data_IF_833832969333
#
_entry.id   IF_833832969333
#
_cell.length_a   1.000
_cell.length_b   1.000
_cell.length_c   1.000
_cell.angle_alpha   90.00
_cell.angle_beta   90.00
_cell.angle_gamma   90.00
#
_symmetry.space_group_name_H-M   'P 1'
#
loop_
_entity.id
_entity.type
_entity.pdbx_description
1 polymer ?
#
# COMPACT_ATOMS: atom_id res chain seq x y z
N UNK A 1 -28.53 -4.59 10.37
CA UNK A 1 -27.49 -3.97 9.04
C UNK A 1 -26.15 -3.53 10.02
N UNK A 2 -26.20 -2.92 10.35
CA UNK A 2 -24.33 -1.91 11.09
C UNK A 2 -23.82 -2.83 11.97
N UNK A 3 -24.31 -3.92 12.37
CA UNK A 3 -23.83 -5.02 13.27
C UNK A 3 -22.95 -5.71 12.67
N UNK A 4 -23.88 -6.18 11.28
CA UNK A 4 -22.98 -7.26 10.07
C UNK A 4 -21.80 -6.50 10.00
N UNK A 5 -21.92 -5.11 9.09
CA UNK A 5 -20.77 -4.13 8.82
C UNK A 5 -19.49 -4.51 9.82
N UNK A 6 -19.97 -3.97 10.93
CA UNK A 6 -18.14 -4.39 11.88
C UNK A 6 -18.02 -5.65 12.14
N UNK A 7 -18.98 -6.79 12.21
CA UNK A 7 -18.29 -8.02 11.99
C UNK A 7 -17.23 -7.79 10.99
N UNK A 8 -17.68 -8.08 9.75
CA UNK A 8 -16.64 -7.97 8.43
C UNK A 8 -15.61 -7.31 8.83
N UNK A 9 -15.42 -6.47 9.06
CA UNK A 9 -14.29 -5.76 9.11
C UNK A 9 -13.42 -5.77 10.25
N UNK A 10 -13.37 -6.88 11.23
CA UNK A 10 -13.09 -7.14 12.00
C UNK A 10 -12.81 -8.91 12.22
N UNK A 11 -13.40 -9.11 11.19
CA UNK A 11 -13.39 -10.82 10.64
C UNK A 11 -12.17 -11.39 10.10
N UNK A 12 -11.42 -10.95 9.70
CA UNK A 12 -10.27 -10.90 8.97
C UNK A 12 -8.83 -10.07 9.40
N UNK A 13 -8.67 -9.66 10.41
CA UNK A 13 -7.66 -9.07 10.87
C UNK A 13 -6.27 -9.60 10.17
N UNK A 14 -5.87 -11.30 10.67
CA UNK A 14 -5.03 -11.75 9.93
C UNK A 14 -4.63 -11.22 8.75
N UNK A 15 -5.94 -11.98 7.82
CA UNK A 15 -5.69 -11.61 6.16
C UNK A 15 -5.35 -10.47 5.90
N UNK A 16 -6.30 -9.24 6.23
CA UNK A 16 -5.89 -7.93 5.97
C UNK A 16 -4.18 -7.27 6.64
N UNK A 17 -3.75 -7.40 7.66
CA UNK A 17 -2.10 -7.44 7.60
C UNK A 17 -1.78 -8.44 7.17
N UNK A 18 -1.41 -9.22 6.26
CA UNK A 18 -0.75 -9.77 5.54
C UNK A 18 -1.13 -9.56 4.13
N UNK A 19 -2.07 -8.78 3.79
CA UNK A 19 -2.76 -8.67 2.58
C UNK A 19 -2.23 -6.87 2.30
N UNK A 20 -1.92 -6.06 3.26
CA UNK A 20 -0.99 -4.87 3.64
C UNK A 20 0.26 -5.15 3.27
N UNK A 21 0.38 -6.08 4.21
CA UNK A 21 2.06 -6.05 4.04
C UNK A 21 2.65 -6.71 2.66
N UNK A 22 2.05 -7.93 2.06
CA UNK A 22 2.24 -7.98 1.05
C UNK A 22 2.33 -7.28 -0.29
N UNK A 23 0.88 -6.35 -0.61
CA UNK A 23 0.68 -5.10 -1.09
C UNK A 23 2.14 -4.26 -1.05
N UNK A 24 2.60 -3.67 0.18
CA UNK A 24 3.35 -2.69 0.42
C UNK A 24 4.39 -2.77 0.14
N UNK A 25 4.59 -4.30 -0.15
CA UNK A 25 6.13 -5.23 -0.69
C UNK A 25 6.40 -4.71 -2.01
N UNK A 26 5.42 -4.89 -3.03
CA UNK A 26 5.00 -5.40 -4.21
C UNK A 26 5.25 -3.97 -4.68
N UNK A 27 4.61 -2.97 -4.14
CA UNK A 27 4.77 -1.54 -4.38
C UNK A 27 5.92 -0.76 -4.23
N UNK A 28 7.11 -1.49 -3.71
CA UNK A 28 8.61 -1.42 -3.60
C UNK A 28 9.28 -1.01 -5.15
N UNK A 29 9.60 -2.22 -5.94
CA UNK A 29 9.89 -2.26 -7.21
C UNK A 29 9.00 -1.79 -8.46
N UNK A 30 7.76 -1.67 -8.18
CA UNK A 30 6.93 -0.68 -9.16
C UNK A 30 7.53 0.66 -8.81
N UNK A 31 7.43 0.98 -7.64
CA UNK A 31 7.82 2.84 -7.52
C UNK A 31 9.39 2.94 -7.73
N UNK A 32 10.22 2.26 -7.66
CA UNK A 32 12.06 2.36 -8.52
C UNK A 32 11.78 2.64 -9.58
N UNK A 33 10.82 1.61 -10.40
CA UNK A 33 10.14 1.49 -11.82
C UNK A 33 9.85 2.83 -12.69
N UNK A 34 8.88 3.58 -11.52
CA UNK A 34 8.13 4.41 -12.25
C UNK A 34 9.15 5.85 -12.62
N UNK A 35 9.97 5.55 -10.99
CA UNK A 35 10.70 6.57 -10.63
C UNK A 35 12.03 6.80 -12.12
N UNK A 36 12.72 5.53 -12.41
CA UNK A 36 13.39 5.27 -13.34
C UNK A 36 12.98 5.71 -14.67
N UNK A 37 11.50 5.51 -15.25
CA UNK A 37 11.03 6.05 -16.33
C UNK A 37 10.98 7.38 -16.26
N UNK A 38 10.38 7.88 -15.13
CA UNK A 38 10.50 9.54 -14.76
C UNK A 38 11.99 10.52 -15.02
N UNK A 39 13.14 9.75 -14.85
CA UNK A 39 14.00 10.34 -15.12
C UNK A 39 14.37 11.09 -13.04
N UNK A 40 14.07 10.68 -11.92
CA UNK A 40 14.06 11.02 -11.30
C UNK A 40 14.56 9.96 -10.44
N UNK A 41 15.79 10.30 -9.21
CA UNK A 41 16.29 9.27 -8.47
C UNK A 41 15.21 8.74 -7.15
N UNK A 42 15.59 6.69 -7.89
CA UNK A 42 14.77 6.02 -7.24
C UNK A 42 14.30 6.31 -5.31
N UNK A 43 14.88 7.08 -4.98
CA UNK A 43 14.20 7.63 -3.56
C UNK A 43 13.28 8.31 -3.58
N UNK A 44 13.14 9.56 -4.56
CA UNK A 44 11.78 10.08 -4.85
C UNK A 44 10.47 9.19 -5.12
N UNK A 45 10.66 8.17 -5.86
CA UNK A 45 9.69 7.16 -5.92
C UNK A 45 9.09 7.22 -4.66
N UNK A 46 9.56 6.34 -3.91
CA UNK A 46 10.02 5.87 -2.76
C UNK A 46 8.86 6.73 -1.78
N UNK A 47 9.55 7.81 -1.56
CA UNK A 47 9.06 8.86 -0.78
C UNK A 47 7.35 9.34 -1.75
N UNK A 48 7.16 9.20 -2.74
CA UNK A 48 5.82 9.45 -3.71
C UNK A 48 5.17 8.22 -3.40
N UNK A 49 5.33 7.02 -3.35
CA UNK A 49 4.29 5.78 -2.87
C UNK A 49 3.75 5.72 -1.51
N UNK A 50 4.90 6.59 -0.51
CA UNK A 50 4.32 6.27 0.92
C UNK A 50 4.04 7.57 1.15
N UNK A 51 3.42 8.77 0.75
CA UNK A 51 2.79 9.86 0.49
C UNK A 51 1.46 9.34 0.15
N UNK A 52 1.31 9.05 -0.97
CA UNK A 52 -0.09 8.54 -1.49
C UNK A 52 -0.71 8.01 -0.67
N UNK A 53 -0.40 6.36 -0.08
CA UNK A 53 -0.45 5.05 1.08
C UNK A 53 -0.93 5.67 1.68
N UNK A 54 -0.06 6.86 2.64
CA UNK A 54 -1.08 7.67 3.58
C UNK A 54 -2.10 8.26 3.89
N UNK A 55 -2.17 9.41 2.91
CA UNK A 55 -2.49 10.20 2.69
C UNK A 55 -3.96 10.20 1.54
N UNK A 56 -3.81 9.60 0.73
CA UNK A 56 -4.99 9.18 -0.35
C UNK A 56 -5.69 7.51 0.01
#
# INVERSE_FOLDING_TARGET
MLSNVREQWFSNIRGDVLAGLVVGLALIPEAIAFSIIAGVDPKVGLYASFCIAVVM
#
